data_IF_906495212674
#
_entry.id   IF_906495212674
#
_cell.length_a   1.000
_cell.length_b   1.000
_cell.length_c   1.000
_cell.angle_alpha   90.00
_cell.angle_beta   90.00
_cell.angle_gamma   90.00
#
_symmetry.space_group_name_H-M   'P 1'
#
loop_
_entity.id
_entity.type
_entity.pdbx_description
1 polymer ?
#
# COMPACT_ATOMS: atom_id res chain seq x y z
N UNK A 1 1.16 -10.34 6.98
CA UNK A 1 0.09 -10.84 5.40
C UNK A 1 1.24 -11.52 4.63
N UNK A 2 1.99 -10.93 3.56
CA UNK A 2 2.39 -11.87 2.95
C UNK A 2 3.64 -12.92 3.59
N UNK A 3 4.17 -12.87 4.36
CA UNK A 3 5.07 -13.73 4.95
C UNK A 3 3.98 -15.22 5.53
N UNK A 4 2.91 -14.59 6.14
CA UNK A 4 2.18 -15.77 6.78
C UNK A 4 2.02 -16.66 5.56
N UNK A 5 0.99 -15.64 4.16
CA UNK A 5 0.52 -16.63 3.36
C UNK A 5 1.28 -17.59 2.52
N UNK A 6 2.26 -17.12 2.70
CA UNK A 6 3.69 -17.53 1.89
C UNK A 6 3.77 -18.62 2.69
N UNK A 7 4.23 -19.08 4.02
CA UNK A 7 4.09 -19.75 5.04
C UNK A 7 3.24 -21.06 4.70
N UNK A 8 2.59 -20.32 4.83
CA UNK A 8 1.06 -21.20 4.86
C UNK A 8 0.87 -21.99 3.36
N UNK A 9 0.98 -21.30 1.99
CA UNK A 9 1.16 -22.19 0.70
C UNK A 9 2.18 -22.81 0.56
N UNK A 10 3.83 -22.76 1.14
CA UNK A 10 4.37 -23.89 1.05
C UNK A 10 4.65 -24.76 1.74
N UNK A 11 3.69 -24.69 3.36
CA UNK A 11 3.58 -26.22 4.01
C UNK A 11 2.66 -26.66 3.42
N UNK A 12 1.59 -26.50 2.53
CA UNK A 12 1.13 -27.10 1.72
C UNK A 12 1.79 -27.98 0.35
N UNK A 13 2.97 -27.35 0.00
CA UNK A 13 3.63 -28.39 -0.74
C UNK A 13 4.84 -29.04 -0.31
N UNK A 14 5.30 -28.62 1.23
CA UNK A 14 5.97 -29.14 2.18
C UNK A 14 6.00 -29.34 3.37
N UNK A 15 5.10 -30.61 3.67
CA UNK A 15 4.50 -30.18 5.09
C UNK A 15 5.91 -30.38 6.42
N UNK A 16 7.05 -30.81 6.31
CA UNK A 16 7.71 -30.73 6.89
C UNK A 16 8.55 -29.38 7.32
N UNK A 17 8.75 -28.87 5.79
CA UNK A 17 9.26 -27.71 6.14
C UNK A 17 9.13 -26.75 7.16
N UNK A 18 10.28 -26.35 7.26
CA UNK A 18 10.63 -25.00 8.80
C UNK A 18 10.99 -23.97 8.29
N UNK A 19 10.48 -22.91 9.28
CA UNK A 19 10.96 -21.27 8.98
C UNK A 19 11.02 -20.83 10.31
N UNK A 20 12.59 -20.30 9.50
CA UNK A 20 12.60 -19.02 10.97
C UNK A 20 13.41 -17.96 10.34
N UNK A 21 13.42 -16.90 11.03
CA UNK A 21 13.80 -15.40 10.67
C UNK A 21 13.08 -14.23 11.46
N UNK A 22 13.20 -13.14 10.70
CA UNK A 22 12.24 -11.67 11.04
C UNK A 22 10.98 -11.97 10.91
N UNK A 23 10.33 -11.52 11.63
CA UNK A 23 8.35 -12.06 11.59
C UNK A 23 7.42 -11.11 12.56
N UNK A 24 6.39 -11.08 12.20
CA UNK A 24 5.23 -10.78 12.98
C UNK A 24 4.62 -11.74 13.71
N UNK A 25 3.49 -10.95 14.24
CA UNK A 25 2.43 -12.32 15.20
C UNK A 25 1.64 -13.13 13.91
N UNK A 26 1.03 -12.83 13.09
CA UNK A 26 0.86 -13.01 11.89
C UNK A 26 1.93 -14.38 11.25
N UNK A 27 3.29 -14.42 11.23
CA UNK A 27 4.00 -15.18 10.79
C UNK A 27 4.14 -16.30 11.67
N UNK A 28 4.45 -15.98 13.10
CA UNK A 28 4.29 -16.95 14.43
C UNK A 28 3.10 -17.51 14.49
N UNK A 29 2.22 -17.06 14.37
CA UNK A 29 1.12 -17.85 13.95
C UNK A 29 0.87 -19.18 13.42
N UNK A 30 1.37 -18.39 11.72
CA UNK A 30 1.54 -19.53 10.67
C UNK A 30 2.76 -20.36 10.57
N UNK A 31 4.11 -20.82 11.62
CA UNK A 31 4.97 -21.67 12.17
C UNK A 31 6.11 -21.32 12.09
N UNK A 32 6.21 -19.53 12.00
CA UNK A 32 7.95 -19.07 11.83
C UNK A 32 8.27 -19.38 13.21
N UNK A 33 10.08 -19.70 13.12
CA UNK A 33 10.31 -19.73 14.55
C UNK A 33 11.08 -18.35 14.47
N UNK A 34 10.63 -17.84 15.24
CA UNK A 34 11.16 -16.01 15.31
C UNK A 34 12.20 -15.57 16.46
N UNK A 35 12.93 -15.36 15.16
CA UNK A 35 14.46 -14.67 15.63
C UNK A 35 14.41 -13.34 16.17
N UNK A 36 13.58 -12.66 15.16
CA UNK A 36 13.43 -11.45 15.88
C UNK A 36 11.92 -10.39 15.33
N UNK A 37 11.69 -9.48 16.02
CA UNK A 37 10.37 -9.15 15.67
C UNK A 37 10.43 -8.15 14.70
N UNK A 38 9.85 -8.31 13.65
CA UNK A 38 9.84 -6.94 12.57
C UNK A 38 9.60 -5.58 12.80
N UNK A 39 9.04 -5.55 14.18
CA UNK A 39 8.87 -3.77 14.68
C UNK A 39 10.29 -3.25 14.43
N UNK A 40 11.32 -3.77 14.65
CA UNK A 40 13.05 -3.69 14.80
C UNK A 40 13.54 -2.73 13.92
N UNK A 41 12.39 -3.20 12.44
CA UNK A 41 12.53 -2.68 10.96
C UNK A 41 12.07 -1.62 10.86
N UNK A 42 10.98 -1.59 11.45
CA UNK A 42 9.95 -0.49 11.37
C UNK A 42 10.32 0.90 11.60
N UNK A 43 11.69 0.99 11.77
CA UNK A 43 12.09 2.42 11.82
C UNK A 43 11.95 3.70 10.92
N UNK A 44 11.15 4.69 11.08
CA UNK A 44 10.39 5.87 9.54
C UNK A 44 10.73 6.69 10.12
N UNK A 45 11.86 7.47 9.29
CA UNK A 45 12.16 8.81 8.92
C UNK A 45 13.80 8.90 8.75
N UNK A 46 14.60 9.83 8.65
CA UNK A 46 15.71 10.02 7.91
C UNK A 46 16.52 10.02 9.06
N UNK A 47 16.02 10.95 10.12
CA UNK A 47 16.85 11.52 11.19
C UNK A 47 16.99 9.87 12.07
N UNK A 48 15.62 8.83 12.46
CA UNK A 48 15.86 8.19 13.31
C UNK A 48 16.43 7.05 12.60
N UNK A 49 16.29 7.30 11.45
CA UNK A 49 17.30 5.79 10.22
C UNK A 49 18.50 5.80 10.93
N UNK A 50 19.03 7.22 10.41
CA UNK A 50 20.57 7.77 11.03
C UNK A 50 20.90 6.96 12.77
N UNK A 51 20.10 7.09 13.28
CA UNK A 51 20.32 7.04 15.02
C UNK A 51 20.21 4.91 15.41
N UNK A 52 19.76 4.79 14.51
CA UNK A 52 19.04 3.45 14.62
C UNK A 52 20.22 2.49 14.04
N UNK A 53 20.61 2.88 12.60
CA UNK A 53 21.88 2.30 11.65
C UNK A 53 22.41 1.12 12.27
N UNK A 54 23.57 1.31 13.04
CA UNK A 54 24.28 0.53 14.19
C UNK A 54 23.97 -0.77 14.55
N UNK A 55 22.44 -0.27 14.59
CA UNK A 55 21.55 -1.69 15.50
C UNK A 55 20.82 -2.37 14.59
N UNK A 56 21.12 -1.93 13.04
CA UNK A 56 20.27 -2.60 12.09
C UNK A 56 20.88 -3.44 10.93
N UNK A 57 22.36 -2.66 11.46
CA UNK A 57 23.54 -2.96 10.68
C UNK A 57 23.96 -4.47 11.44
N UNK A 58 23.70 -4.06 13.01
CA UNK A 58 24.52 -5.37 13.56
C UNK A 58 23.06 -6.53 13.94
N UNK A 59 22.04 -6.52 13.39
CA UNK A 59 21.19 -6.80 13.65
C UNK A 59 20.89 -8.14 11.86
N UNK A 60 21.41 -7.29 10.90
CA UNK A 60 21.32 -7.82 9.80
C UNK A 60 23.11 -8.76 9.88
N UNK A 61 23.43 -8.42 10.05
CA UNK A 61 24.75 -9.09 10.21
C UNK A 61 24.85 -10.55 11.66
N UNK A 62 23.63 -10.58 12.19
CA UNK A 62 23.47 -11.38 13.36
C UNK A 62 22.15 -12.73 12.31
N UNK A 63 21.40 -11.92 11.84
CA UNK A 63 20.65 -12.75 10.90
C UNK A 63 21.34 -13.48 9.15
N UNK A 64 22.70 -12.54 9.06
CA UNK A 64 23.42 -13.03 8.13
C UNK A 64 23.95 -14.61 9.04
N UNK A 65 25.14 -14.69 9.84
CA UNK A 65 25.56 -15.42 10.58
C UNK A 65 24.77 -16.72 10.76
N UNK A 66 22.97 -16.24 11.26
CA UNK A 66 22.28 -17.61 11.44
C UNK A 66 21.58 -18.52 10.57
N UNK A 67 21.70 -17.59 9.68
CA UNK A 67 21.23 -18.34 8.02
C UNK A 67 22.74 -19.30 7.61
N UNK A 68 24.16 -18.53 7.51
CA UNK A 68 25.38 -19.28 7.57
C UNK A 68 25.30 -20.56 7.98
N UNK A 69 24.65 -20.22 9.84
CA UNK A 69 24.90 -21.99 10.55
C UNK A 69 23.58 -23.25 10.25
N UNK A 70 22.29 -22.45 9.90
CA UNK A 70 21.47 -22.81 9.90
C UNK A 70 21.02 -23.90 8.43
N UNK A 71 21.85 -22.93 7.26
CA UNK A 71 21.79 -23.36 5.56
C UNK A 71 20.19 -23.65 4.94
N UNK A 72 19.93 -22.56 5.22
CA UNK A 72 18.36 -23.40 4.43
C UNK A 72 18.13 -22.97 2.90
N UNK A 73 17.50 -24.32 2.32
CA UNK A 73 17.15 -24.41 1.39
C UNK A 73 17.27 -22.63 0.15
N UNK A 74 16.52 -22.54 0.88
CA UNK A 74 16.11 -20.85 0.45
C UNK A 74 16.38 -19.65 1.62
N UNK A 75 16.76 -18.57 1.38
CA UNK A 75 16.27 -17.43 1.99
C UNK A 75 15.63 -16.18 1.37
N UNK A 76 14.65 -16.12 1.92
CA UNK A 76 13.66 -15.06 1.40
C UNK A 76 13.31 -13.78 1.66
N UNK A 77 13.97 -12.37 1.79
CA UNK A 77 13.81 -11.40 1.76
C UNK A 77 12.20 -10.56 1.23
N UNK A 78 11.29 -10.11 2.05
CA UNK A 78 9.98 -9.59 2.23
C UNK A 78 10.10 -8.38 2.41
N UNK A 79 10.05 -7.71 1.48
CA UNK A 79 10.12 -6.22 1.15
C UNK A 79 11.33 -5.86 1.71
N UNK A 80 11.05 -4.63 2.22
CA UNK A 80 12.07 -3.64 2.90
C UNK A 80 13.83 -3.89 2.30
N UNK A 81 13.62 -3.63 1.17
CA UNK A 81 14.93 -3.71 0.35
C UNK A 81 16.18 -2.69 0.48
N UNK A 82 16.36 -2.20 1.30
CA UNK A 82 17.32 -1.33 1.93
C UNK A 82 18.41 -2.61 2.96
N UNK A 83 17.21 -3.34 3.75
CA UNK A 83 17.82 -4.18 4.88
C UNK A 83 17.99 -5.54 4.09
N UNK A 84 16.92 -6.05 3.26
CA UNK A 84 17.06 -7.02 2.61
C UNK A 84 18.16 -7.40 1.92
N UNK A 85 18.09 -6.18 0.35
CA UNK A 85 19.01 -7.09 -0.72
C UNK A 85 20.40 -6.96 -0.31
N UNK A 86 20.97 -6.13 0.62
CA UNK A 86 22.26 -6.48 1.11
C UNK A 86 23.14 -7.59 1.89
N UNK A 87 21.67 -8.36 2.56
CA UNK A 87 21.93 -9.26 3.15
C UNK A 87 21.82 -10.68 2.38
N UNK A 88 20.39 -10.64 1.19
CA UNK A 88 21.04 -11.50 0.09
C UNK A 88 21.43 -11.71 -0.61
N UNK A 89 22.22 -10.39 -1.36
CA UNK A 89 23.72 -10.51 -2.23
C UNK A 89 24.61 -11.24 -1.31
N UNK A 90 24.81 -11.26 -0.06
CA UNK A 90 25.61 -11.83 1.19
C UNK A 90 25.57 -13.39 1.05
N UNK A 91 24.75 -13.54 1.13
CA UNK A 91 23.39 -15.42 1.01
C UNK A 91 23.87 -15.50 -0.05
N UNK A 92 23.58 -15.35 -1.02
CA UNK A 92 23.99 -15.57 -2.44
C UNK A 92 25.30 -15.69 -2.58
N UNK A 93 26.58 -15.24 -2.69
CA UNK A 93 27.32 -15.47 -2.48
C UNK A 93 28.66 -16.05 -1.62
N UNK A 94 27.51 -16.69 -0.52
CA UNK A 94 27.61 -17.68 0.04
C UNK A 94 27.61 -19.02 -0.16
N UNK A 95 26.68 -19.08 -1.65
CA UNK A 95 26.30 -20.39 -2.12
C UNK A 95 24.37 -20.60 -1.45
N UNK A 96 24.03 -20.03 -1.41
CA UNK A 96 22.74 -19.97 -0.95
C UNK A 96 21.49 -19.51 -2.19
N UNK A 97 20.73 -20.23 -2.76
CA UNK A 97 19.62 -19.60 -3.06
C UNK A 97 18.98 -18.59 -2.18
N UNK A 98 18.44 -17.51 -3.17
CA UNK A 98 18.05 -16.36 -2.24
C UNK A 98 16.51 -15.98 -3.33
N UNK A 99 15.55 -15.25 -2.71
CA UNK A 99 14.35 -14.84 -3.69
C UNK A 99 14.04 -13.31 -2.34
N UNK A 100 13.90 -12.13 -3.72
CA UNK A 100 13.44 -11.01 -3.26
C UNK A 100 11.60 -11.10 -3.51
N UNK A 101 11.10 -10.88 -2.79
CA UNK A 101 9.36 -10.42 -2.10
C UNK A 101 8.89 -9.37 -2.57
N UNK A 102 8.07 -8.59 -3.04
CA UNK A 102 8.09 -7.19 -2.85
C UNK A 102 9.11 -6.56 -3.93
N UNK A 103 8.85 -6.75 -4.73
CA UNK A 103 9.82 -5.32 -6.07
C UNK A 103 10.10 -4.23 -5.55
N UNK A 104 11.50 -3.75 -5.70
CA UNK A 104 11.35 -2.11 -5.43
C UNK A 104 10.74 -1.39 -6.44
N UNK A 105 9.76 -0.13 -6.16
CA UNK A 105 9.20 0.08 -7.26
C UNK A 105 10.32 0.83 -8.40
N UNK A 106 11.05 -0.08 -9.14
CA UNK A 106 11.81 -0.21 -10.33
C UNK A 106 11.22 0.67 -11.62
N UNK A 107 9.96 0.69 -11.84
CA UNK A 107 9.07 1.09 -12.77
C UNK A 107 9.15 2.84 -12.34
N UNK A 108 9.06 3.28 -11.17
CA UNK A 108 8.97 4.35 -11.46
C UNK A 108 10.36 5.47 -11.68
N UNK A 109 11.45 4.67 -11.16
CA UNK A 109 12.31 5.65 -11.14
C UNK A 109 13.79 5.14 -11.50
N UNK A 110 14.03 4.14 -11.42
CA UNK A 110 15.40 3.60 -11.89
C UNK A 110 15.59 2.55 -12.23
N UNK A 111 15.14 1.98 -13.57
CA UNK A 111 15.46 0.62 -14.18
C UNK A 111 16.17 -0.39 -13.85
N UNK A 112 18.05 0.76 -13.57
CA UNK A 112 18.85 0.79 -13.93
C UNK A 112 19.25 -0.55 -12.44
N UNK A 113 18.43 0.00 -11.53
CA UNK A 113 18.41 -0.99 -10.05
C UNK A 113 18.01 -2.45 -10.52
N UNK A 114 17.66 -3.18 -11.60
CA UNK A 114 17.01 -4.66 -11.91
C UNK A 114 18.35 -4.96 -11.73
N UNK A 115 19.01 -4.83 -12.51
CA UNK A 115 20.47 -5.52 -12.32
C UNK A 115 21.08 -5.54 -11.27
N UNK A 116 20.90 -4.49 -10.52
CA UNK A 116 21.36 -4.47 -9.41
C UNK A 116 21.02 -5.68 -8.33
N UNK A 117 19.26 -5.42 -7.89
CA UNK A 117 18.32 -6.45 -7.39
C UNK A 117 19.16 -7.76 -7.83
N UNK A 118 19.28 -8.43 -9.32
CA UNK A 118 19.47 -9.41 -9.63
C UNK A 118 20.79 -9.93 -9.20
N UNK A 119 21.63 -8.96 -8.33
CA UNK A 119 23.16 -9.26 -7.92
C UNK A 119 22.39 -9.78 -6.56
N UNK A 120 21.39 -9.80 -5.76
CA UNK A 120 21.15 -9.31 -4.73
C UNK A 120 20.31 -11.22 -4.47
N UNK A 121 19.26 -11.18 -5.75
CA UNK A 121 18.75 -12.21 -5.43
C UNK A 121 18.66 -13.31 -6.74
N UNK A 122 18.07 -14.50 -6.69
CA UNK A 122 17.84 -15.41 -7.85
C UNK A 122 16.92 -14.80 -8.51
N UNK A 123 15.78 -14.78 -7.56
CA UNK A 123 14.27 -14.72 -8.36
C UNK A 123 13.60 -13.79 -7.16
N UNK A 124 13.18 -12.93 -8.49
CA UNK A 124 12.45 -11.21 -7.42
C UNK A 124 11.05 -12.27 -8.05
N UNK A 125 10.23 -11.93 -6.89
CA UNK A 125 8.25 -12.25 -6.71
C UNK A 125 8.20 -10.93 -7.14
N UNK A 126 7.56 -10.43 -7.97
CA UNK A 126 6.54 -9.16 -7.98
C UNK A 126 4.96 -9.38 -7.84
N UNK A 127 4.72 -8.00 -7.38
CA UNK A 127 3.37 -7.89 -6.96
C UNK A 127 2.72 -7.27 -8.47
N UNK A 128 2.84 -6.92 -9.12
CA UNK A 128 2.76 -5.73 -10.50
C UNK A 128 3.12 -6.70 -12.01
N UNK A 129 2.49 -7.04 -12.65
CA UNK A 129 2.43 -7.89 -13.93
C UNK A 129 3.70 -6.34 -15.34
N UNK A 130 3.54 -5.31 -14.80
CA UNK A 130 4.32 -4.72 -15.39
C UNK A 130 6.09 -4.68 -15.04
N UNK A 131 5.84 -5.65 -13.97
CA UNK A 131 7.64 -5.38 -13.30
C UNK A 131 8.14 -6.28 -13.85
N UNK A 132 8.06 -7.65 -14.09
CA UNK A 132 8.61 -9.36 -14.46
C UNK A 132 9.28 -8.49 -16.15
N UNK A 133 8.53 -8.02 -17.14
CA UNK A 133 9.45 -7.78 -18.59
C UNK A 133 10.58 -6.61 -18.21
N UNK A 134 10.76 -5.36 -17.30
CA UNK A 134 11.55 -4.57 -16.80
C UNK A 134 13.32 -5.84 -16.63
N UNK A 135 12.67 -6.66 -15.49
CA UNK A 135 13.60 -7.60 -15.02
C UNK A 135 14.22 -8.66 -16.47
N UNK A 136 13.70 -8.70 -17.23
CA UNK A 136 13.75 -9.77 -18.18
C UNK A 136 15.05 -8.87 -19.04
N UNK A 137 14.80 -7.83 -19.25
CA UNK A 137 15.45 -6.48 -20.25
C UNK A 137 17.22 -6.63 -19.16
N UNK A 138 17.50 -7.05 -18.01
CA UNK A 138 18.82 -7.19 -17.34
C UNK A 138 19.11 -8.98 -16.98
N UNK A 139 18.35 -9.45 -17.78
CA UNK A 139 18.99 -10.82 -17.89
C UNK A 139 18.39 -11.21 -16.06
N UNK A 140 17.36 -10.98 -15.02
CA UNK A 140 16.80 -11.37 -13.83
C UNK A 140 15.86 -12.41 -13.96
N UNK A 141 15.48 -13.10 -13.48
CA UNK A 141 14.57 -14.21 -13.00
C UNK A 141 13.72 -13.01 -12.07
N UNK A 142 12.22 -13.20 -13.12
CA UNK A 142 11.20 -12.13 -12.17
C UNK A 142 9.97 -12.84 -12.37
N UNK A 143 9.12 -13.03 -11.40
CA UNK A 143 8.10 -13.95 -11.66
C UNK A 143 6.70 -12.50 -10.92
N UNK A 144 5.94 -12.54 -11.47
CA UNK A 144 4.36 -12.09 -11.47
C UNK A 144 3.86 -12.84 -10.01
N UNK A 145 3.31 -12.82 -8.47
CA UNK A 145 3.03 -13.88 -7.94
C UNK A 145 1.43 -12.65 -7.70
N UNK A 146 0.78 -12.14 -8.63
CA UNK A 146 -0.54 -11.47 -7.72
C UNK A 146 -0.23 -10.14 -6.91
N UNK A 147 -0.78 -9.52 -6.61
CA UNK A 147 -0.93 -8.55 -5.74
C UNK A 147 -2.36 -8.66 -4.66
N UNK A 148 -1.99 -8.89 -2.91
CA UNK A 148 -2.81 -9.68 -2.20
C UNK A 148 -3.43 -8.71 -1.63
N UNK A 149 -3.88 -7.47 -2.18
CA UNK A 149 -4.98 -6.98 -1.91
C UNK A 149 -6.18 -7.04 -2.96
N UNK A 150 -5.63 -7.59 -4.37
CA UNK A 150 -6.54 -7.96 -5.51
C UNK A 150 -7.54 -9.01 -4.45
N UNK A 151 -6.40 -10.11 -4.04
CA UNK A 151 -8.36 -11.06 -3.50
C UNK A 151 -8.76 -10.30 -2.27
N UNK A 152 -8.48 -9.52 -1.71
CA UNK A 152 -9.09 -8.61 -0.57
C UNK A 152 -9.95 -7.76 -1.14
N UNK A 153 -10.43 -7.69 -2.32
CA UNK A 153 -11.54 -6.96 -2.55
C UNK A 153 -12.48 -8.28 -3.55
N UNK A 154 -13.65 -7.86 -3.50
CA UNK A 154 -14.55 -8.71 -4.29
C UNK A 154 -14.28 -7.47 -5.88
N UNK A 155 -14.53 -8.23 -6.88
CA UNK A 155 -14.62 -7.38 -8.15
C UNK A 155 -15.96 -6.32 -8.35
N UNK A 156 -17.12 -7.32 -7.68
CA UNK A 156 -18.15 -6.22 -7.14
C UNK A 156 -18.39 -5.74 -6.01
N UNK A 157 -17.84 -4.49 -5.49
CA UNK A 157 -17.94 -4.29 -4.03
C UNK A 157 -19.42 -4.24 -3.81
N UNK A 158 -19.85 -4.94 -2.63
CA UNK A 158 -21.50 -4.22 -1.64
C UNK A 158 -21.22 -3.05 -1.11
N UNK A 159 -21.93 -1.77 -1.76
CA UNK A 159 -21.49 -0.64 -1.05
C UNK A 159 -22.83 -0.49 0.10
N UNK A 160 -23.60 -1.32 -0.43
CA UNK A 160 -25.03 -0.83 0.18
C UNK A 160 -24.63 -1.61 1.98
N UNK A 161 -23.85 -3.23 1.87
CA UNK A 161 -23.92 -3.58 3.18
C UNK A 161 -22.62 -2.46 3.46
N UNK A 162 -21.42 -2.59 3.01
CA UNK A 162 -20.56 -1.51 3.65
C UNK A 162 -21.09 -0.12 4.33
N UNK A 163 -21.92 0.44 3.58
CA UNK A 163 -22.74 1.91 4.43
C UNK A 163 -23.43 1.51 5.90
N UNK A 164 -24.26 -0.04 5.49
CA UNK A 164 -24.76 -0.72 6.86
C UNK A 164 -24.07 -0.43 8.03
N UNK A 165 -23.19 -1.17 7.12
CA UNK A 165 -21.75 -1.53 8.39
C UNK A 165 -20.95 -0.81 9.18
N UNK A 166 -21.14 0.75 8.49
CA UNK A 166 -20.57 1.86 8.76
C UNK A 166 -21.45 2.74 9.57
N UNK A 167 -22.73 2.47 9.33
CA UNK A 167 -24.14 3.82 10.37
C UNK A 167 -24.09 4.72 9.08
N UNK A 168 -24.05 4.59 7.93
CA UNK A 168 -24.08 5.70 7.06
C UNK A 168 -25.22 5.23 6.37
N UNK A 169 -25.74 6.57 6.20
CA UNK A 169 -27.23 6.70 4.95
C UNK A 169 -26.63 6.26 3.12
N UNK A 170 -27.93 6.15 2.79
CA UNK A 170 -28.05 5.26 1.95
C UNK A 170 -27.61 5.90 0.57
N UNK A 171 -28.97 6.93 0.62
CA UNK A 171 -29.33 7.74 -0.34
C UNK A 171 -28.58 9.44 -0.70
N UNK A 172 -27.95 9.52 1.04
CA UNK A 172 -26.86 10.73 0.48
C UNK A 172 -25.88 10.54 0.26
N UNK A 173 -24.87 11.26 -0.24
CA UNK A 173 -23.62 11.34 -1.36
C UNK A 173 -22.72 11.13 -0.40
N UNK A 174 -21.43 10.14 0.14
CA UNK A 174 -20.46 9.54 1.18
C UNK A 174 -19.26 10.29 0.63
N UNK A 175 -18.24 11.05 1.43
CA UNK A 175 -16.59 11.10 0.80
C UNK A 175 -15.78 10.51 1.91
N UNK A 176 -14.92 9.40 1.14
CA UNK A 176 -14.05 9.07 1.78
C UNK A 176 -12.69 10.02 1.49
N UNK A 177 -12.16 10.59 3.33
CA UNK A 177 -11.26 11.37 3.48
C UNK A 177 -9.81 10.26 3.90
N UNK A 178 -8.97 9.83 3.45
CA UNK A 178 -7.44 9.32 3.56
C UNK A 178 -6.19 10.54 3.58
N UNK A 179 -6.06 11.08 4.40
CA UNK A 179 -5.22 12.26 4.22
C UNK A 179 -3.59 11.68 4.57
N UNK A 180 -3.50 10.37 4.83
CA UNK A 180 -2.68 9.55 4.65
C UNK A 180 -2.18 8.79 5.92
N UNK A 181 -1.46 7.88 5.65
CA UNK A 181 -1.12 6.79 6.76
C UNK A 181 0.29 7.61 7.94
N UNK A 182 0.77 8.21 8.01
CA UNK A 182 1.94 9.02 8.32
C UNK A 182 1.80 10.37 9.02
N UNK A 183 2.44 10.55 9.94
CA UNK A 183 1.79 12.38 11.05
C UNK A 183 2.43 13.64 9.86
N UNK A 184 3.68 12.85 8.98
CA UNK A 184 4.24 13.96 7.86
C UNK A 184 3.21 14.05 6.76
N UNK A 185 2.44 13.04 5.95
CA UNK A 185 1.39 13.26 4.99
C UNK A 185 -0.33 13.97 5.58
N UNK A 186 -0.37 13.58 7.23
CA UNK A 186 -1.25 14.35 7.50
C UNK A 186 -0.91 15.94 7.54
N UNK A 187 0.19 15.95 8.11
CA UNK A 187 0.68 17.49 8.12
C UNK A 187 0.47 18.53 7.17
N UNK A 188 0.95 17.75 5.59
CA UNK A 188 0.91 18.49 4.77
C UNK A 188 -0.50 18.41 4.27
N UNK A 189 -1.23 17.74 4.01
CA UNK A 189 -2.65 17.42 3.25
C UNK A 189 -3.77 18.13 4.31
N UNK A 190 -3.62 17.53 5.39
CA UNK A 190 -4.74 17.61 6.65
C UNK A 190 -5.77 18.50 6.10
N UNK A 191 -5.09 19.63 6.43
CA UNK A 191 -5.70 20.83 5.95
C UNK A 191 -6.38 20.95 4.88
N UNK A 192 -5.90 21.27 3.78
CA UNK A 192 -6.08 21.24 2.51
C UNK A 192 -7.55 20.04 2.31
N UNK A 193 -7.80 19.15 2.49
CA UNK A 193 -8.54 17.99 2.65
C UNK A 193 -9.51 18.85 3.61
N UNK A 194 -9.63 19.28 4.87
CA UNK A 194 -10.75 19.51 5.43
C UNK A 194 -11.31 20.78 4.96
N UNK A 195 -10.74 21.50 4.61
CA UNK A 195 -10.86 22.52 3.70
C UNK A 195 -11.83 22.66 2.36
N UNK A 196 -11.37 21.22 1.46
CA UNK A 196 -12.37 20.66 0.25
C UNK A 196 -13.18 20.16 1.05
N UNK A 197 -13.34 19.81 2.08
CA UNK A 197 -15.16 18.98 2.94
C UNK A 197 -15.84 20.30 3.43
N UNK A 198 -15.19 21.38 3.80
CA UNK A 198 -16.15 22.76 3.83
C UNK A 198 -16.70 22.82 2.57
N UNK A 199 -16.20 23.06 1.24
CA UNK A 199 -16.38 23.56 0.51
C UNK A 199 -17.31 22.63 -0.05
N UNK A 200 -17.08 21.24 0.06
CA UNK A 200 -18.05 20.45 -1.02
C UNK A 200 -19.60 20.06 -0.03
N UNK A 201 -19.48 20.42 1.43
CA UNK A 201 -20.61 20.42 2.37
C UNK A 201 -21.33 21.56 2.19
N UNK A 202 -21.12 22.87 1.56
CA UNK A 202 -21.50 24.16 1.12
C UNK A 202 -22.29 23.54 -0.30
N UNK A 203 -22.16 22.83 -0.95
CA UNK A 203 -22.62 22.52 -2.14
C UNK A 203 -23.44 21.10 -2.02
N UNK A 204 -22.96 20.41 -1.18
CA UNK A 204 -23.83 19.23 -0.81
C UNK A 204 -24.23 18.96 0.51
N UNK A 205 -25.18 19.80 1.13
CA UNK A 205 -25.31 19.93 2.58
C UNK A 205 -25.56 18.50 3.62
N UNK A 206 -26.37 17.65 2.59
CA UNK A 206 -26.59 16.32 3.78
C UNK A 206 -25.16 15.22 3.10
N UNK A 207 -23.93 15.98 2.67
CA UNK A 207 -22.83 14.84 2.74
C UNK A 207 -22.42 14.27 4.29
N UNK A 208 -22.32 13.05 3.93
CA UNK A 208 -21.53 12.35 4.92
C UNK A 208 -20.11 12.25 4.72
N UNK A 209 -19.36 12.10 5.22
CA UNK A 209 -17.67 11.92 5.61
C UNK A 209 -17.20 11.39 5.97
N UNK A 210 -16.23 10.24 6.01
CA UNK A 210 -15.37 9.08 6.40
C UNK A 210 -14.12 9.32 6.42
N UNK A 211 -13.65 9.45 7.86
CA UNK A 211 -12.06 9.62 7.14
C UNK A 211 -11.28 8.03 8.13
N UNK A 212 -11.13 6.86 7.47
CA UNK A 212 -10.62 5.99 8.51
C UNK A 212 -8.81 6.55 8.48
N UNK A 213 -8.13 6.21 9.88
CA UNK A 213 -7.34 6.77 10.77
C UNK A 213 -6.23 5.69 10.51
N UNK A 214 -5.00 5.43 10.35
CA UNK A 214 -4.60 4.52 9.82
C UNK A 214 -3.67 3.70 11.54
N UNK A 215 -3.35 4.70 12.39
CA UNK A 215 -3.27 4.35 13.80
C UNK A 215 -3.89 5.76 14.15
N UNK A 216 -3.72 5.63 16.03
CA UNK A 216 -4.18 6.62 16.78
C UNK A 216 -3.47 7.79 16.70
N UNK A 217 -2.12 8.25 16.34
CA UNK A 217 -1.22 8.94 16.43
C UNK A 217 -1.60 9.85 15.16
N UNK A 218 -2.11 9.30 14.00
CA UNK A 218 -2.55 10.46 12.74
C UNK A 218 -3.80 10.43 13.16
N UNK A 219 -5.18 9.75 14.12
CA UNK A 219 -6.14 10.12 14.75
C UNK A 219 -5.93 11.56 14.99
N UNK A 220 -5.38 11.52 16.21
CA UNK A 220 -5.17 12.61 17.09
C UNK A 220 -4.72 13.95 16.48
N UNK A 221 -3.84 13.50 15.92
CA UNK A 221 -3.29 15.02 15.12
C UNK A 221 -4.49 15.47 14.13
N UNK A 222 -5.23 14.45 12.92
CA UNK A 222 -6.13 15.46 12.45
C UNK A 222 -7.39 15.31 12.99
N UNK A 223 -7.86 14.67 14.25
CA UNK A 223 -8.51 15.21 15.13
C UNK A 223 -8.35 16.73 15.41
N UNK A 224 -7.21 16.98 15.97
CA UNK A 224 -6.46 18.23 16.52
C UNK A 224 -7.32 19.18 15.36
N UNK A 225 -6.97 18.99 13.68
CA UNK A 225 -7.18 20.15 12.91
C UNK A 225 -8.34 19.87 12.76
N UNK A 226 -9.16 18.82 12.92
CA UNK A 226 -11.03 19.40 12.68
C UNK A 226 -11.14 20.06 14.19
N UNK A 227 -10.92 20.33 15.16
CA UNK A 227 -11.39 21.24 16.33
C UNK A 227 -11.13 22.30 15.54
N UNK A 228 -9.91 22.80 15.48
CA UNK A 228 -9.26 23.85 14.98
C UNK A 228 -10.38 24.52 13.50
N UNK A 229 -10.44 23.87 12.78
CA UNK A 229 -11.14 24.06 11.25
C UNK A 229 -12.27 24.97 11.70
N UNK A 230 -13.08 24.46 13.20
CA UNK A 230 -14.37 24.91 12.84
C UNK A 230 -15.75 24.01 12.13
N UNK A 231 -14.91 22.91 11.78
CA UNK A 231 -16.39 22.03 11.39
C UNK A 231 -17.09 20.95 12.21
N UNK A 232 -16.04 21.53 13.54
CA UNK A 232 -16.91 20.45 14.80
C UNK A 232 -18.03 21.97 14.97
N UNK A 233 -18.08 23.50 15.39
CA UNK A 233 -18.92 24.46 15.76
C UNK A 233 -19.97 24.77 15.08
N UNK A 234 -20.17 23.82 13.66
CA UNK A 234 -21.44 24.23 12.76
C UNK A 234 -21.96 23.25 12.54
N UNK A 235 -22.38 22.70 13.59
CA UNK A 235 -23.45 21.44 13.69
C UNK A 235 -22.91 20.06 13.36
N UNK A 236 -21.95 20.36 12.65
CA UNK A 236 -21.14 18.67 12.16
C UNK A 236 -20.70 18.04 13.66
N UNK A 237 -21.46 17.17 14.32
CA UNK A 237 -20.18 16.51 15.34
C UNK A 237 -19.29 15.77 15.28
N UNK A 238 -18.18 15.83 15.39
CA UNK A 238 -17.59 14.73 15.34
C UNK A 238 -17.73 13.42 16.53
N UNK A 239 -18.34 12.52 15.51
CA UNK A 239 -18.49 11.52 16.14
C UNK A 239 -17.10 10.34 16.15
N UNK A 240 -16.69 10.14 17.59
CA UNK A 240 -15.67 9.24 18.35
C UNK A 240 -15.53 8.00 18.02
N UNK A 241 -17.22 7.74 17.77
CA UNK A 241 -17.18 5.93 18.17
C UNK A 241 -18.68 5.83 17.62
N UNK A 242 -19.22 5.25 16.33
CA UNK A 242 -21.07 5.13 16.40
C UNK A 242 -21.52 4.02 17.68
N UNK A 243 -21.97 4.87 18.64
CA UNK A 243 -23.17 4.47 19.02
C UNK A 243 -24.07 3.09 18.73
N UNK A 244 -24.44 2.36 18.56
CA UNK A 244 -25.53 2.11 17.87
C UNK A 244 -26.85 2.59 17.40
N UNK A 245 -27.05 3.01 16.24
CA UNK A 245 -28.16 4.03 15.94
C UNK A 245 -28.59 5.18 16.24
N UNK A 246 -27.58 6.25 16.47
CA UNK A 246 -27.68 7.60 16.31
C UNK A 246 -27.38 8.31 14.54
N UNK A 247 -27.82 8.55 13.60
CA UNK A 247 -28.07 9.05 12.56
C UNK A 247 -28.34 10.38 12.63
N UNK A 248 -26.85 11.10 12.45
CA UNK A 248 -27.01 12.61 12.23
C UNK A 248 -26.20 12.92 10.50
N UNK A 249 -27.52 13.34 10.12
CA UNK A 249 -27.30 13.39 8.07
C UNK A 249 -26.03 14.21 7.81
N UNK A 250 -24.85 14.89 9.29
CA UNK A 250 -24.16 15.92 8.76
C UNK A 250 -22.58 15.94 9.30
N UNK A 251 -22.42 14.53 9.85
CA UNK A 251 -21.20 14.31 10.67
C UNK A 251 -19.76 13.83 9.53
N UNK A 252 -18.97 14.57 9.74
CA UNK A 252 -17.76 13.95 9.88
C UNK A 252 -17.62 12.70 10.70
N UNK A 253 -17.22 11.40 10.33
CA UNK A 253 -17.09 10.09 11.38
C UNK A 253 -15.09 9.83 10.94
N UNK A 254 -14.96 10.15 12.10
CA UNK A 254 -13.66 9.23 12.12
C UNK A 254 -13.41 7.56 12.60
N UNK A 255 -12.72 6.94 11.82
CA UNK A 255 -12.60 5.52 12.00
C UNK A 255 -11.44 5.06 12.30
N UNK A 256 -11.10 4.01 13.04
CA UNK A 256 -10.09 3.18 13.36
C UNK A 256 -10.09 2.24 12.76
N UNK A 257 -9.03 2.66 11.37
CA UNK A 257 -8.81 1.77 10.79
C UNK A 257 -9.85 1.63 10.08
N UNK A 258 -10.28 0.39 9.40
CA UNK A 258 -11.49 0.68 8.34
C UNK A 258 -11.83 1.04 7.00
N UNK A 259 -10.53 1.29 6.68
CA UNK A 259 -10.26 1.92 5.45
C UNK A 259 -10.79 1.10 4.18
N UNK A 260 -10.89 -0.21 4.35
CA UNK A 260 -11.21 -0.95 3.37
C UNK A 260 -13.10 -1.14 3.50
N UNK A 261 -13.83 -0.90 4.04
CA UNK A 261 -15.04 -0.29 4.38
C UNK A 261 -15.56 1.08 3.95
N UNK A 262 -14.67 1.77 4.65
CA UNK A 262 -14.49 3.27 3.85
C UNK A 262 -14.59 3.89 3.08
N UNK A 263 -13.85 2.96 1.62
CA UNK A 263 -13.91 3.06 0.54
C UNK A 263 -14.83 2.61 -0.06
N UNK A 264 -15.46 1.09 0.32
CA UNK A 264 -15.99 0.47 -0.26
C UNK A 264 -17.68 1.22 -0.18
N UNK A 265 -17.98 1.83 0.91
CA UNK A 265 -19.08 2.78 1.25
C UNK A 265 -19.24 4.12 0.13
N UNK A 266 -18.11 4.64 0.03
CA UNK A 266 -18.16 5.96 -0.76
C UNK A 266 -18.70 6.23 -1.91
N UNK A 267 -18.72 7.17 -2.15
CA UNK A 267 -19.11 7.65 -3.99
C UNK A 267 -17.89 8.46 -4.67
N UNK A 268 -17.15 9.00 -3.47
CA UNK A 268 -16.25 8.91 -3.94
C UNK A 268 -15.00 9.51 -3.44
N UNK A 269 -13.72 9.42 -3.55
CA UNK A 269 -12.64 9.30 -2.94
C UNK A 269 -11.46 10.40 -2.92
N UNK A 270 -11.32 11.20 -1.75
CA UNK A 270 -10.07 11.97 -1.47
C UNK A 270 -8.65 11.80 -1.05
N UNK A 271 -8.05 11.21 -1.33
CA UNK A 271 -6.37 10.26 -0.81
C UNK A 271 -4.99 10.85 -1.13
N UNK A 272 -4.69 10.59 -0.07
CA UNK A 272 -3.22 10.58 -0.41
C UNK A 272 -2.61 9.80 -1.41
N UNK A 273 -1.39 10.26 -2.41
CA UNK A 273 -1.03 9.09 -3.32
C UNK A 273 0.17 7.98 -2.33
N UNK A 274 -0.22 6.72 -2.81
CA UNK A 274 0.14 5.72 -2.08
C UNK A 274 -0.69 4.71 -2.53
N UNK A 275 -0.58 3.15 -1.75
CA UNK A 275 -1.30 2.03 -2.15
C UNK A 275 -2.93 2.46 -1.89
N UNK A 276 -3.06 4.05 -0.93
CA UNK A 276 -4.75 3.82 -0.90
C UNK A 276 -4.79 4.30 -2.44
N UNK A 277 -4.61 4.22 -3.39
CA UNK A 277 -5.29 4.61 -4.58
C UNK A 277 -5.73 3.35 -5.17
N UNK A 278 -4.72 2.19 -5.40
CA UNK A 278 -4.91 1.10 -5.56
C UNK A 278 -6.17 0.22 -4.68
N UNK A 279 -5.87 0.50 -3.95
CA UNK A 279 -7.30 0.30 -2.88
C UNK A 279 -8.85 1.10 -3.39
N UNK A 280 -8.65 2.31 -3.22
CA UNK A 280 -9.96 2.86 -4.19
C UNK A 280 -10.00 2.81 -5.60
N UNK A 281 -9.06 1.62 -6.63
CA UNK A 281 -9.33 1.31 -7.49
C UNK A 281 -9.99 -0.26 -7.75
N UNK A 282 -9.43 -0.98 -6.39
CA UNK A 282 -10.19 -2.46 -6.18
C UNK A 282 -11.63 -2.40 -5.51
N UNK A 283 -11.83 -1.12 -4.79
CA UNK A 283 -13.30 -1.09 -4.17
C UNK A 283 -14.38 -0.50 -5.45
N UNK A 284 -13.52 -0.36 -6.55
CA UNK A 284 -14.40 0.87 -7.52
C UNK A 284 -15.45 2.06 -7.60
N UNK A 285 -13.98 2.95 -6.85
CA UNK A 285 -14.89 4.20 -6.52
C UNK A 285 -13.98 5.68 -7.31
N UNK A 286 -14.71 6.45 -7.80
CA UNK A 286 -14.30 7.70 -8.31
C UNK A 286 -13.27 8.25 -7.41
N UNK A 287 -12.25 8.77 -7.58
CA UNK A 287 -11.17 9.15 -7.04
C UNK A 287 -10.10 10.68 -6.94
N UNK A 288 -10.38 11.16 -6.44
CA UNK A 288 -8.79 12.00 -6.75
C UNK A 288 -7.65 11.98 -5.66
N UNK A 289 -6.79 12.07 -6.46
CA UNK A 289 -5.28 11.62 -5.76
C UNK A 289 -4.60 12.77 -5.65
N UNK A 290 -4.34 13.32 -4.23
CA UNK A 290 -3.29 14.15 -3.66
C UNK A 290 -2.47 13.91 -3.77
N UNK A 291 -0.83 14.81 -3.91
CA UNK A 291 0.32 14.60 -3.12
C UNK A 291 1.08 16.39 -3.20
N UNK A 292 1.92 15.79 -2.41
CA UNK A 292 2.37 16.89 -1.50
C UNK A 292 3.73 16.21 -0.71
N UNK A 293 4.69 16.78 -1.13
CA UNK A 293 6.36 16.68 -0.93
C UNK A 293 6.86 17.84 -0.15
N UNK A 294 7.45 17.66 1.02
CA UNK A 294 8.67 18.97 1.06
C UNK A 294 9.29 19.82 -0.28
N UNK A 295 8.58 21.25 0.02
CA UNK A 295 8.97 21.99 -0.99
C UNK A 295 10.84 21.49 -1.43
N UNK A 296 11.91 21.49 -0.54
CA UNK A 296 13.11 21.27 -0.98
C UNK A 296 13.40 20.23 -1.82
N UNK A 297 12.24 19.10 -1.43
CA UNK A 297 12.47 17.76 -1.80
C UNK A 297 11.93 17.40 -3.18
N UNK A 298 10.91 18.65 -3.35
CA UNK A 298 10.01 18.70 -4.67
C UNK A 298 11.00 19.74 -5.78
N UNK A 299 11.74 20.40 -5.26
CA UNK A 299 12.56 21.30 -5.83
C UNK A 299 13.93 20.71 -6.58
N UNK A 300 14.08 19.75 -5.75
CA UNK A 300 15.55 18.83 -6.16
C UNK A 300 14.93 17.69 -7.34
N UNK A 301 14.08 17.17 -6.87
CA UNK A 301 13.74 16.42 -7.77
C UNK A 301 12.98 17.19 -9.55
N UNK A 302 12.64 18.19 -9.13
CA UNK A 302 12.34 19.13 -10.43
C UNK A 302 14.28 19.69 -11.01
N UNK A 303 15.09 20.04 -10.24
CA UNK A 303 15.73 20.12 -10.79
C UNK A 303 17.00 19.09 -11.36
N UNK A 304 17.13 18.08 -10.55
CA UNK A 304 17.66 16.68 -11.51
C UNK A 304 16.59 15.87 -12.30
N UNK A 305 16.04 16.76 -13.04
CA UNK A 305 14.83 16.12 -14.02
C UNK A 305 14.59 14.36 -14.01
N UNK A 306 14.25 14.11 -12.69
CA UNK A 306 14.01 12.76 -12.08
C UNK A 306 12.23 12.71 -11.98
N UNK A 307 11.95 13.70 -12.50
CA UNK A 307 9.96 13.43 -12.49
C UNK A 307 10.14 12.71 -14.13
N UNK A 308 10.20 11.28 -14.64
CA UNK A 308 10.01 11.07 -15.97
C UNK A 308 8.80 10.45 -16.38
N UNK A 309 7.67 10.73 -15.71
CA UNK A 309 5.93 10.34 -16.01
C UNK A 309 5.25 11.57 -15.66
N UNK A 310 4.17 11.72 -16.43
CA UNK A 310 3.17 12.77 -16.24
C UNK A 310 1.98 11.55 -15.38
N UNK A 311 2.47 10.82 -14.44
CA UNK A 311 1.29 9.83 -13.76
C UNK A 311 2.26 9.47 -13.07
N UNK A 312 1.41 9.55 -11.38
CA UNK A 312 2.28 9.13 -10.15
C UNK A 312 1.52 8.10 -9.29
N UNK A 313 0.04 8.09 -9.91
CA UNK A 313 -0.87 6.67 -8.98
C UNK A 313 -0.83 5.57 -9.45
N UNK A 314 -1.14 4.52 -8.67
CA UNK A 314 -1.06 3.37 -9.02
C UNK A 314 -2.35 3.25 -10.20
N UNK A 315 -3.49 3.32 -10.36
CA UNK A 315 -4.03 2.95 -11.14
C UNK A 315 -3.56 3.98 -12.71
N UNK A 316 -3.29 4.92 -12.30
CA UNK A 316 -3.08 5.73 -13.63
C UNK A 316 -1.46 5.11 -14.56
N UNK A 317 -0.50 4.62 -13.53
CA UNK A 317 0.85 3.74 -13.89
C UNK A 317 0.12 1.90 -14.60
N UNK A 318 -0.68 1.70 -13.86
CA UNK A 318 -1.41 0.63 -14.18
C UNK A 318 -1.96 0.35 -15.91
N UNK A 319 -2.58 1.62 -15.87
CA UNK A 319 -3.39 1.89 -16.85
C UNK A 319 -2.37 2.42 -18.19
N UNK A 320 -1.39 2.69 -18.02
CA UNK A 320 -0.53 3.82 -18.83
C UNK A 320 -0.91 4.74 -19.57
N UNK A 321 -1.89 5.42 -18.94
CA UNK A 321 -2.69 6.81 -18.96
C UNK A 321 -3.19 6.85 -17.68
N UNK A 322 -4.10 8.81 -17.53
CA UNK A 322 -4.54 9.35 -16.95
C UNK A 322 -6.06 8.52 -17.09
N UNK A 323 -6.23 7.93 -16.25
CA UNK A 323 -7.41 7.35 -15.75
C UNK A 323 -8.07 8.43 -14.61
N UNK A 324 -8.12 8.56 -13.41
CA UNK A 324 -7.92 9.38 -12.52
C UNK A 324 -7.20 10.82 -12.24
N UNK A 325 -7.92 11.63 -11.67
CA UNK A 325 -7.40 13.15 -11.34
C UNK A 325 -6.10 13.02 -10.65
N UNK A 326 -5.50 13.95 -10.75
CA UNK A 326 -4.47 13.66 -9.78
C UNK A 326 -3.46 15.24 -9.69
N UNK A 327 -3.99 15.63 -7.97
CA UNK A 327 -3.74 17.02 -8.05
C UNK A 327 -2.11 17.09 -7.05
N UNK A 328 -1.29 17.68 -7.70
CA UNK A 328 -0.02 17.96 -7.48
C UNK A 328 0.59 19.55 -6.46
N UNK A 329 1.72 19.26 -5.61
CA UNK A 329 2.03 20.23 -5.12
C UNK A 329 0.73 21.88 -5.41
N UNK A 330 1.43 22.80 -6.23
CA UNK A 330 0.64 23.66 -6.04
C UNK A 330 -0.48 23.63 -6.69
N UNK A 331 -0.61 22.60 -7.40
CA UNK A 331 -2.59 22.36 -7.91
C UNK A 331 -3.15 21.65 -6.98
N UNK A 332 -2.54 21.40 -5.85
CA UNK A 332 -2.91 21.10 -4.77
C UNK A 332 -3.77 21.73 -3.67
N UNK A 333 -4.64 22.70 -4.17
CA UNK A 333 -5.52 23.27 -3.54
C UNK A 333 -6.86 22.97 -3.26
N UNK A 334 -7.31 23.55 -1.86
CA UNK A 334 -8.71 22.89 -1.89
C UNK A 334 -9.91 23.59 -2.55
N UNK A 335 -10.30 24.70 -3.54
CA UNK A 335 -10.71 25.05 -4.31
C UNK A 335 -10.52 23.97 -5.81
N UNK A 336 -9.46 23.04 -6.19
CA UNK A 336 -9.13 22.79 -7.04
C UNK A 336 -9.63 21.14 -6.96
N UNK A 337 -9.42 20.49 -5.74
CA UNK A 337 -10.48 19.29 -5.21
C UNK A 337 -11.38 19.31 -4.91
N UNK A 338 -12.06 20.36 -4.83
CA UNK A 338 -13.70 20.19 -4.42
C UNK A 338 -13.90 20.26 -5.80
N UNK A 339 -13.90 20.95 -6.89
CA UNK A 339 -14.15 21.41 -8.74
C UNK A 339 -13.95 19.36 -8.73
N UNK A 340 -12.73 19.29 -8.77
CA UNK A 340 -12.57 17.40 -9.35
C UNK A 340 -13.54 16.51 -8.49
N UNK A 341 -14.05 17.22 -7.28
CA UNK A 341 -14.67 16.03 -6.25
C UNK A 341 -16.31 16.21 -6.81
N UNK A 342 -16.87 16.87 -6.89
CA UNK A 342 -18.09 17.49 -6.86
C UNK A 342 -19.19 16.68 -7.65
N UNK A 343 -18.45 16.75 -9.45
CA UNK A 343 -19.03 15.90 -10.37
C UNK A 343 -19.01 14.45 -9.88
N UNK A 344 -18.43 13.99 -9.31
CA UNK A 344 -18.15 12.23 -8.67
C UNK A 344 -19.47 12.00 -7.82
N UNK A 345 -19.19 13.12 -6.82
CA UNK A 345 -20.21 13.07 -6.01
C UNK A 345 -21.47 13.43 -6.10
N UNK A 346 -21.87 14.11 -7.59
CA UNK A 346 -23.29 14.26 -8.02
C UNK A 346 -23.89 12.65 -9.06
N UNK A 347 -22.60 12.40 -9.65
CA UNK A 347 -23.02 11.15 -10.61
C UNK A 347 -22.72 9.61 -9.78
N UNK A 348 -22.47 9.54 -8.55
CA UNK A 348 -22.37 8.77 -7.12
C UNK A 348 -22.19 7.13 -8.10
N UNK A 349 -21.57 7.60 -8.94
CA UNK A 349 -20.99 6.25 -10.21
C UNK A 349 -19.99 6.32 -10.52
N UNK A 350 -18.89 5.69 -11.37
CA UNK A 350 -17.68 5.29 -11.99
C UNK A 350 -18.78 5.88 -13.29
N UNK A 351 -17.60 6.37 -14.31
CA UNK A 351 -17.81 5.99 -16.23
C UNK A 351 -17.74 4.87 -16.58
N UNK A 352 -18.67 4.69 -17.30
CA UNK A 352 -18.28 2.86 -17.58
C UNK A 352 -17.29 2.40 -18.47
N UNK A 353 -17.01 3.55 -19.12
CA UNK A 353 -15.21 3.11 -19.24
C UNK A 353 -14.14 2.97 -18.36
N UNK A 354 -14.04 3.79 -17.40
CA UNK A 354 -13.36 3.94 -16.07
C UNK A 354 -13.81 2.73 -15.11
N UNK A 355 -14.78 1.71 -15.19
CA UNK A 355 -15.18 0.81 -14.15
C UNK A 355 -14.91 -0.33 -15.16
N UNK A 356 -14.43 -0.58 -16.36
CA UNK A 356 -14.55 -1.62 -17.43
C UNK A 356 -12.99 -1.73 -16.96
N UNK A 357 -11.98 -0.32 -17.54
CA UNK A 357 -10.76 -0.75 -16.72
C UNK A 357 -10.39 -1.11 -15.35
N UNK A 358 -10.74 -0.24 -14.32
CA UNK A 358 -10.87 -0.99 -12.92
C UNK A 358 -10.93 -2.38 -12.77
N UNK A 359 -12.14 -2.90 -13.69
CA UNK A 359 -12.07 -4.56 -13.22
C UNK A 359 -11.03 -4.93 -14.28
N UNK A 360 -10.46 -4.74 -15.55
CA UNK A 360 -9.55 -5.43 -16.36
C UNK A 360 -8.24 -5.30 -15.38
N UNK A 361 -7.95 -4.04 -15.02
CA UNK A 361 -6.44 -4.06 -14.10
C UNK A 361 -6.90 -5.08 -12.50
N UNK A 362 -7.77 -4.79 -11.93
CA UNK A 362 -8.18 -5.58 -10.72
C UNK A 362 -7.84 -7.02 -10.94
N UNK A 363 -8.77 -8.09 -12.17
CA UNK A 363 -8.27 -9.48 -12.89
C UNK A 363 -6.74 -9.47 -12.87
N UNK A 364 -6.01 -8.38 -13.43
CA UNK A 364 -4.55 -8.80 -14.16
C UNK A 364 -3.92 -8.62 -12.79
N UNK A 365 -4.57 -8.42 -11.31
CA UNK A 365 -3.69 -8.14 -10.25
C UNK A 365 -3.42 -9.61 -9.74
N UNK A 366 -4.48 -10.60 -10.18
CA UNK A 366 -4.48 -11.79 -9.46
C UNK A 366 -3.64 -12.43 -10.01
N UNK A 367 -2.96 -13.46 -9.73
CA UNK A 367 -1.94 -14.64 -9.87
C UNK A 367 -3.01 -15.68 -9.78
N UNK A 368 -3.19 -16.90 -10.38
CA UNK A 368 -3.41 -18.25 -10.46
C UNK A 368 -2.31 -18.78 -9.10
N UNK A 369 -3.36 -20.01 -8.50
CA UNK A 369 -2.83 -20.76 -7.67
C UNK A 369 -1.01 -21.13 -7.81
N UNK A 370 -1.22 -21.56 -9.16
CA UNK A 370 0.18 -22.01 -10.16
C UNK A 370 0.89 -21.05 -9.98
N UNK A 371 0.90 -19.66 -9.96
CA UNK A 371 1.37 -18.70 -10.03
C UNK A 371 2.07 -18.03 -9.05
N UNK A 372 1.31 -18.45 -8.00
CA UNK A 372 1.61 -17.73 -6.73
C UNK A 372 2.84 -17.72 -6.06
N UNK A 373 3.19 -16.87 -5.15
CA UNK A 373 4.09 -16.58 -4.54
C UNK A 373 5.13 -17.75 -4.02
N UNK A 374 4.02 -19.14 -3.31
CA UNK A 374 4.56 -20.20 -2.76
C UNK A 374 5.01 -21.08 -4.16
N UNK A 375 4.02 -21.09 -5.25
CA UNK A 375 4.75 -21.89 -6.20
C UNK A 375 5.93 -21.26 -6.75
N UNK A 376 6.27 -19.91 -7.36
CA UNK A 376 7.48 -19.89 -7.45
C UNK A 376 8.50 -19.64 -6.76
N UNK A 377 8.31 -19.48 -5.17
CA UNK A 377 9.28 -20.20 -4.09
C UNK A 377 9.65 -22.05 -4.28
N UNK A 378 8.70 -22.72 -4.14
CA UNK A 378 8.92 -23.95 -4.10
C UNK A 378 9.81 -24.54 -5.39
N UNK A 379 9.55 -23.74 -6.82
CA UNK A 379 10.68 -24.46 -7.70
C UNK A 379 11.96 -23.70 -7.42
N UNK A 380 12.22 -22.84 -7.11
CA UNK A 380 13.62 -22.48 -6.18
C UNK A 380 14.34 -23.87 -5.44
N UNK A 381 13.39 -24.62 -4.83
CA UNK A 381 13.44 -25.19 -3.48
C UNK A 381 13.84 -26.58 -3.96
N UNK A 382 12.85 -26.69 -4.86
CA UNK A 382 13.22 -28.15 -5.63
C UNK A 382 14.60 -28.27 -6.42
N UNK A 383 15.02 -27.03 -7.30
CA UNK A 383 15.91 -27.04 -8.00
C UNK A 383 17.25 -26.80 -6.66
N UNK A 384 17.50 -26.70 -6.05
CA UNK A 384 18.25 -26.81 -4.54
C UNK A 384 18.35 -28.78 -4.19
N UNK A 385 17.26 -28.89 -4.21
CA UNK A 385 17.39 -30.39 -3.52
C UNK A 385 17.73 -31.67 -5.07
N UNK A 386 17.80 -30.77 -5.81
CA UNK A 386 18.14 -31.92 -6.91
C UNK A 386 19.45 -31.61 -7.29
N UNK A 387 19.90 -30.14 -6.88
CA UNK A 387 21.74 -30.25 -7.19
C UNK A 387 22.36 -30.33 -5.96
N UNK A 388 21.63 -30.64 -5.01
CA UNK A 388 22.51 -31.48 -3.95
C UNK A 388 22.88 -32.47 -3.84
N UNK A 389 22.10 -33.53 -4.66
CA UNK A 389 22.10 -35.32 -4.86
C UNK A 389 22.67 -35.50 -6.17
N UNK A 390 23.46 -34.39 -6.89
CA UNK A 390 24.73 -34.96 -7.44
C UNK A 390 26.19 -34.11 -7.01
#
# INVERSE_FOLDING_TARGET
MLGADLIAGLKQQFPNARFAGIGGPRMLDAGLDLWYSAQRLSVMGLVEVLKHLPGLLALRNNVYKRALQLRPDVFIGIDAPDFNLGLERRLKRAGMRTAHYVSPSVWAWRESRAAKIGRSAERVLCLFPMEPPIYARHGVDARFVGHPLAAAFAIAPDKVAARRALGLAQDVPVLALLPGSRLGEIARLGRDFLETAILLKQQFPQLQIVAPMANAECRGAFGAMIRDSGLGARGSQVVETPPALSFQPSALHLLDGQAHAALIAADAVLLASGTAALEAMLAKRSMVVAYRVAALTYRLVKILGLLRTDVYSLPNILAGRKLVPELMQDACTPLALAAALAPMLRARALPPDVLREFVRLHESLHADTEHGAAAAVAELVQVAISGSRT
#
